data_IF_573059035268
#
_entry.id   IF_573059035268
#
_cell.length_a   1.000
_cell.length_b   1.000
_cell.length_c   1.000
_cell.angle_alpha   90.00
_cell.angle_beta   90.00
_cell.angle_gamma   90.00
#
_symmetry.space_group_name_H-M   'P 1'
#
loop_
_entity.id
_entity.type
_entity.pdbx_description
1 polymer ?
#
# COMPACT_ATOMS: atom_id res chain seq x y z
N UNK A 1 -24.98 18.80 -35.27
CA UNK A 1 -24.91 18.27 -34.31
C UNK A 1 -24.36 16.83 -34.79
N UNK A 2 -23.25 16.48 -34.06
CA UNK A 2 -22.89 14.75 -34.23
C UNK A 2 -22.53 14.37 -32.92
N UNK A 3 -23.54 13.33 -32.58
CA UNK A 3 -23.22 13.63 -31.25
C UNK A 3 -22.11 13.00 -30.19
N UNK A 4 -21.95 13.59 -29.07
CA UNK A 4 -21.82 13.50 -27.52
C UNK A 4 -21.79 12.30 -27.28
N UNK A 5 -21.19 11.11 -27.38
CA UNK A 5 -21.58 9.72 -26.78
C UNK A 5 -20.51 8.93 -26.63
N UNK A 6 -19.58 9.77 -25.08
CA UNK A 6 -18.72 9.01 -24.38
C UNK A 6 -19.34 8.97 -22.81
N UNK A 7 -20.96 8.22 -23.02
CA UNK A 7 -21.52 7.52 -21.76
C UNK A 7 -20.48 6.41 -21.17
N UNK A 8 -19.69 6.81 -20.16
CA UNK A 8 -18.96 6.40 -19.50
C UNK A 8 -20.14 5.33 -18.58
N UNK A 9 -20.06 3.60 -18.77
CA UNK A 9 -20.99 3.22 -18.29
C UNK A 9 -20.58 3.11 -16.40
N UNK A 10 -20.89 3.01 -15.35
CA UNK A 10 -20.90 2.40 -13.91
C UNK A 10 -19.48 2.15 -13.88
N UNK A 11 -18.79 2.79 -13.21
CA UNK A 11 -16.99 2.04 -12.46
C UNK A 11 -17.59 1.41 -11.09
N UNK A 12 -17.28 0.22 -10.66
CA UNK A 12 -16.56 0.27 -9.84
C UNK A 12 -15.88 -0.67 -10.05
N UNK A 13 -14.64 -1.34 -9.24
CA UNK A 13 -13.85 -0.27 -8.72
C UNK A 13 -12.49 -0.45 -8.64
N UNK A 14 -11.43 -1.69 -9.73
CA UNK A 14 -10.20 -1.58 -9.69
C UNK A 14 -9.72 -0.60 -11.02
N UNK A 15 -10.33 -0.06 -11.46
CA UNK A 15 -10.35 0.38 -12.96
C UNK A 15 -9.61 1.37 -13.54
N UNK A 16 -8.52 0.90 -13.87
CA UNK A 16 -7.21 1.23 -14.16
C UNK A 16 -6.79 2.55 -15.45
N UNK A 17 -6.25 3.41 -15.28
CA UNK A 17 -5.14 3.98 -16.15
C UNK A 17 -4.11 5.23 -16.01
N UNK A 18 -3.14 5.17 -16.84
CA UNK A 18 -2.57 6.97 -17.05
C UNK A 18 -1.08 6.45 -17.72
N UNK A 19 -1.45 6.52 -19.29
CA UNK A 19 -0.66 6.02 -19.98
C UNK A 19 1.34 6.08 -19.73
N UNK A 20 1.80 5.10 -19.84
CA UNK A 20 3.14 4.85 -19.52
C UNK A 20 3.86 3.79 -18.69
N UNK A 21 2.83 2.99 -17.78
CA UNK A 21 3.05 2.01 -16.91
C UNK A 21 2.00 1.41 -17.38
N UNK A 22 2.07 0.47 -18.29
CA UNK A 22 1.36 -0.13 -19.54
C UNK A 22 1.28 -1.46 -18.28
N UNK A 23 0.31 -1.55 -16.92
CA UNK A 23 -0.45 -2.80 -16.25
C UNK A 23 -1.58 -3.60 -17.20
N UNK A 24 -1.90 -2.82 -17.88
CA UNK A 24 -3.37 -4.04 -18.55
C UNK A 24 -3.26 -5.11 -18.96
N UNK A 25 -1.80 -5.87 -18.34
CA UNK A 25 -1.46 -7.70 -18.35
C UNK A 25 -1.04 -7.99 -17.33
N UNK A 26 -1.30 -7.23 -15.85
CA UNK A 26 -1.27 -8.46 -14.44
C UNK A 26 -1.96 -9.50 -14.50
N UNK A 27 -1.81 -10.55 -14.34
CA UNK A 27 -2.92 -12.13 -14.42
C UNK A 27 -3.17 -11.84 -13.37
N UNK A 28 -4.54 -12.18 -12.71
CA UNK A 28 -5.02 -12.50 -11.65
C UNK A 28 -4.48 -13.77 -11.15
N UNK A 29 -4.18 -13.85 -9.99
CA UNK A 29 -3.84 -15.20 -9.35
C UNK A 29 -4.72 -15.70 -8.66
N UNK A 30 -5.29 -14.76 -7.19
CA UNK A 30 -6.32 -14.64 -6.57
C UNK A 30 -7.22 -13.64 -5.86
N UNK A 31 -8.46 -13.95 -5.66
CA UNK A 31 -9.45 -13.08 -4.61
C UNK A 31 -9.15 -13.80 -3.05
N UNK A 32 -9.00 -12.54 -2.56
CA UNK A 32 -8.94 -12.10 -1.11
C UNK A 32 -10.85 -11.91 -0.92
N UNK A 33 -11.42 -12.94 0.21
CA UNK A 33 -12.48 -12.54 0.39
C UNK A 33 -13.08 -12.75 1.91
N UNK A 34 -13.49 -11.78 2.66
CA UNK A 34 -14.01 -11.57 3.93
C UNK A 34 -15.75 -11.94 3.53
N UNK A 35 -15.78 -13.30 4.15
CA UNK A 35 -17.46 -13.88 4.54
C UNK A 35 -17.46 -13.76 2.28
N UNK A 36 -18.53 -13.34 1.91
CA UNK A 36 -19.05 -13.09 0.25
C UNK A 36 -18.22 -12.13 -0.37
N UNK A 37 -17.67 -10.81 0.29
CA UNK A 37 -17.02 -10.22 -0.65
C UNK A 37 -15.75 -9.88 -0.74
N UNK A 38 -15.15 -9.48 -1.98
CA UNK A 38 -13.88 -9.58 -2.21
C UNK A 38 -13.16 -7.98 -1.74
N UNK A 39 -12.18 -8.38 -1.11
CA UNK A 39 -11.94 -7.39 -0.46
C UNK A 39 -10.31 -7.12 -0.73
N UNK A 40 -9.51 -7.78 -1.41
CA UNK A 40 -8.37 -7.52 -2.60
C UNK A 40 -8.27 -8.77 -3.44
N UNK A 41 -7.13 -8.47 -4.11
CA UNK A 41 -6.86 -9.38 -5.04
C UNK A 41 -5.33 -9.45 -5.11
N UNK A 42 -4.67 -10.98 -5.34
CA UNK A 42 -3.24 -10.93 -5.65
C UNK A 42 -3.36 -11.43 -7.03
N UNK A 43 -2.06 -10.46 -7.83
CA UNK A 43 -1.72 -10.49 -9.67
C UNK A 43 -0.50 -10.77 -9.69
N UNK A 44 -0.12 -10.77 -10.66
CA UNK A 44 1.77 -11.07 -10.75
C UNK A 44 2.02 -10.18 -11.91
N UNK A 45 2.83 -9.50 -11.58
CA UNK A 45 3.47 -8.26 -12.03
C UNK A 45 4.71 -8.91 -13.18
N UNK A 46 4.73 -7.81 -13.93
CA UNK A 46 5.82 -8.17 -15.20
C UNK A 46 7.72 -8.30 -14.92
N UNK A 47 7.28 -7.97 -13.41
CA UNK A 47 9.14 -8.99 -12.31
C UNK A 47 8.44 -10.30 -12.13
N UNK A 48 7.72 -10.78 -12.57
CA UNK A 48 7.02 -12.24 -12.02
C UNK A 48 7.20 -12.53 -11.00
N UNK A 49 6.53 -11.61 -10.18
CA UNK A 49 6.17 -11.36 -8.58
C UNK A 49 4.82 -11.26 -8.09
N UNK A 50 4.71 -12.27 -7.12
CA UNK A 50 2.85 -11.96 -6.70
C UNK A 50 3.25 -10.31 -5.84
N UNK A 51 1.94 -9.77 -5.88
CA UNK A 51 1.95 -8.60 -5.73
C UNK A 51 -0.29 -8.75 -5.18
N UNK A 52 -0.31 -8.54 -3.63
CA UNK A 52 -1.47 -8.18 -3.04
C UNK A 52 -1.84 -6.59 -3.89
N UNK A 53 -3.00 -6.55 -3.96
CA UNK A 53 -3.48 -5.75 -3.67
C UNK A 53 -5.05 -5.24 -3.18
N UNK A 54 -5.15 -4.02 -2.55
CA UNK A 54 -6.69 -3.68 -2.03
C UNK A 54 -6.86 -2.80 -1.68
N UNK A 55 -8.02 -1.91 -2.17
CA UNK A 55 -8.18 -0.28 -1.99
C UNK A 55 -8.47 -0.28 -0.19
N UNK A 56 -8.49 -1.32 0.78
CA UNK A 56 -9.12 -1.04 1.97
C UNK A 56 -8.03 -1.07 3.33
N UNK A 57 -6.76 -1.66 2.66
CA UNK A 57 -5.69 -1.97 3.73
C UNK A 57 -4.96 -0.93 3.85
N UNK A 58 -4.05 0.29 4.12
CA UNK A 58 -3.10 1.15 3.99
C UNK A 58 -1.66 0.27 3.93
N UNK A 59 -1.02 0.29 3.21
CA UNK A 59 0.04 -0.24 2.77
C UNK A 59 1.05 0.77 2.74
N UNK A 60 1.86 0.81 3.56
CA UNK A 60 3.10 1.92 3.17
C UNK A 60 4.46 1.55 2.57
N UNK A 61 5.24 1.44 1.82
CA UNK A 61 6.31 0.80 1.54
C UNK A 61 7.36 1.87 1.71
N UNK A 62 8.21 1.97 2.70
CA UNK A 62 9.30 3.45 3.04
C UNK A 62 10.35 2.32 2.48
N UNK A 63 11.27 2.66 1.54
CA UNK A 63 12.58 2.33 0.99
C UNK A 63 13.99 3.85 1.88
N UNK A 64 14.85 2.75 2.74
CA UNK A 64 15.49 3.46 3.48
C UNK A 64 16.89 3.66 1.94
N UNK A 65 17.42 5.01 2.59
CA UNK A 65 18.34 5.02 1.67
C UNK A 65 18.32 5.62 -0.14
N UNK A 66 17.22 5.48 -0.79
CA UNK A 66 16.77 6.32 -1.72
C UNK A 66 17.07 7.97 -1.64
N UNK A 67 17.78 8.80 -2.15
CA UNK A 67 17.74 10.24 -2.05
C UNK A 67 17.35 10.39 -3.81
N UNK A 68 16.65 9.77 -4.83
CA UNK A 68 16.79 9.70 -5.96
C UNK A 68 15.37 9.86 -6.55
N UNK A 69 14.85 10.85 -5.54
CA UNK A 69 13.10 11.69 -6.33
C UNK A 69 13.53 13.24 -5.41
N UNK A 70 13.05 14.44 -6.16
CA UNK A 70 13.19 15.56 -5.94
C UNK A 70 11.63 15.92 -5.25
N UNK A 71 10.85 15.06 -4.48
CA UNK A 71 10.18 15.51 -3.96
C UNK A 71 10.34 15.46 -2.30
N UNK A 72 11.62 15.31 -1.73
CA UNK A 72 12.30 14.89 -0.41
C UNK A 72 11.62 13.95 0.28
N UNK A 73 11.18 13.21 -0.15
CA UNK A 73 10.17 12.54 0.82
C UNK A 73 11.14 10.93 0.91
N UNK A 74 11.87 11.29 1.95
CA UNK A 74 13.42 10.01 1.92
C UNK A 74 13.35 9.94 3.42
N UNK A 75 13.84 8.78 3.88
CA UNK A 75 14.32 8.62 5.53
C UNK A 75 15.65 7.98 5.36
N UNK A 76 16.71 7.92 5.38
CA UNK A 76 18.79 7.74 5.57
C UNK A 76 18.65 6.29 6.65
N UNK A 77 17.83 6.12 8.11
CA UNK A 77 17.93 5.23 9.09
C UNK A 77 16.22 4.83 9.34
N UNK A 78 16.20 3.63 9.32
CA UNK A 78 15.19 2.46 10.41
C UNK A 78 14.68 3.80 11.54
N UNK A 79 15.65 4.09 12.20
CA UNK A 79 15.16 4.91 13.02
C UNK A 79 14.31 6.00 13.09
N UNK A 80 14.61 6.62 11.78
CA UNK A 80 14.09 8.25 11.52
C UNK A 80 12.57 7.18 11.16
N UNK A 81 12.37 6.45 10.30
CA UNK A 81 11.10 5.55 9.79
C UNK A 81 10.22 5.54 10.57
N UNK A 82 10.72 4.46 11.59
CA UNK A 82 9.56 4.32 13.15
C UNK A 82 10.03 5.55 13.87
N UNK A 83 10.39 6.16 13.87
CA UNK A 83 10.04 8.14 14.51
C UNK A 83 9.20 8.47 14.19
N UNK A 84 8.79 8.97 12.68
CA UNK A 84 7.81 9.46 12.37
C UNK A 84 6.88 8.79 11.68
N UNK A 85 6.61 7.30 12.03
CA UNK A 85 4.93 5.97 12.12
C UNK A 85 4.88 6.71 13.50
N UNK A 86 5.86 6.77 14.21
CA UNK A 86 5.49 6.78 16.06
C UNK A 86 4.56 8.19 15.88
N UNK A 87 5.03 8.91 15.38
CA UNK A 87 3.99 10.57 15.72
C UNK A 87 3.57 10.56 14.54
N UNK A 88 3.46 9.79 13.42
CA UNK A 88 2.15 9.71 12.93
C UNK A 88 0.99 9.10 13.38
N UNK A 89 1.21 7.81 14.61
CA UNK A 89 0.25 7.69 15.10
C UNK A 89 -0.50 8.23 15.88
N UNK A 90 0.63 9.08 16.92
CA UNK A 90 0.27 9.74 17.82
C UNK A 90 -0.64 11.09 17.84
N UNK A 91 0.40 11.89 16.63
CA UNK A 91 -0.06 12.80 16.13
C UNK A 91 -0.98 12.80 15.16
N UNK A 92 -2.34 12.48 15.20
CA UNK A 92 -3.05 12.20 13.51
C UNK A 92 -2.95 13.35 12.62
N UNK A 93 -3.32 14.29 13.95
CA UNK A 93 -3.27 16.14 13.23
C UNK A 93 -2.33 16.55 12.75
N UNK A 94 -0.62 16.05 12.49
CA UNK A 94 0.12 16.73 11.30
C UNK A 94 0.29 16.29 10.38
N UNK A 95 -0.13 15.03 9.81
CA UNK A 95 -0.43 14.45 8.87
C UNK A 95 -1.63 14.45 7.57
N UNK A 96 -2.54 14.29 8.58
CA UNK A 96 -3.91 15.27 7.77
C UNK A 96 -3.19 16.63 7.46
N UNK A 97 -4.01 16.63 5.46
CA UNK A 97 -3.44 17.67 5.38
C UNK A 97 -3.74 18.97 6.11
N UNK A 98 -2.84 19.95 6.43
CA UNK A 98 -2.61 20.86 7.26
C UNK A 98 -3.99 21.94 6.68
N UNK A 99 -4.72 22.03 7.53
CA UNK A 99 -6.51 22.64 7.38
C UNK A 99 -7.06 23.32 6.85
N UNK A 100 -6.21 24.07 5.59
CA UNK A 100 -6.27 25.26 5.29
C UNK A 100 -5.46 26.18 3.51
N UNK A 101 -5.27 24.78 2.78
CA UNK A 101 -4.36 25.82 1.58
C UNK A 101 -4.92 24.96 0.29
N UNK A 102 -6.85 24.81 0.23
CA UNK A 102 -7.01 24.40 -1.20
C UNK A 102 -9.03 24.74 -1.05
N UNK A 103 -9.06 25.13 0.09
CA UNK A 103 -10.37 25.07 0.19
C UNK A 103 -11.05 26.67 -0.37
N UNK A 104 -9.99 27.45 -0.80
CA UNK A 104 -11.08 28.35 -1.44
C UNK A 104 -11.10 27.95 -3.55
N UNK A 105 -11.13 26.59 -3.84
CA UNK A 105 -10.87 26.63 -5.15
C UNK A 105 -12.33 25.50 -5.62
N UNK A 106 -12.67 24.88 -4.49
CA UNK A 106 -13.43 23.77 -4.96
C UNK A 106 -14.52 23.80 -3.76
N UNK A 107 -15.69 24.75 -3.52
CA UNK A 107 -17.12 24.25 -3.56
C UNK A 107 -17.88 25.76 -3.28
N UNK A 108 -18.64 25.55 -4.24
CA UNK A 108 -19.77 26.65 -4.31
C UNK A 108 -20.58 27.23 -3.03
N UNK A 109 -19.79 28.44 -2.58
CA UNK A 109 -19.69 29.70 -1.82
C UNK A 109 -20.43 28.78 0.12
N UNK A 110 -20.01 27.88 0.43
CA UNK A 110 -20.81 27.53 1.91
C UNK A 110 -19.80 27.77 2.94
N UNK A 111 -19.92 28.60 3.96
CA UNK A 111 -18.71 28.98 4.82
C UNK A 111 -18.10 27.80 5.78
N UNK A 112 -16.99 28.20 5.70
CA UNK A 112 -16.44 27.22 6.97
C UNK A 112 -16.55 27.90 8.38
N UNK A 113 -17.75 28.62 8.80
CA UNK A 113 -18.47 28.50 10.45
C UNK A 113 -19.25 27.68 10.41
N UNK A 114 -19.99 27.08 9.38
CA UNK A 114 -21.37 25.69 9.43
C UNK A 114 -20.86 24.96 9.95
N UNK A 115 -21.77 24.21 11.43
CA UNK A 115 -21.22 23.49 12.07
C UNK A 115 -21.25 22.16 10.70
N UNK A 116 -21.94 21.77 10.06
CA UNK A 116 -22.12 20.87 9.43
C UNK A 116 -21.01 20.67 8.15
N UNK A 117 -20.21 21.83 7.74
CA UNK A 117 -18.94 21.81 7.18
C UNK A 117 -17.75 20.59 8.04
N UNK A 118 -18.03 20.66 9.47
CA UNK A 118 -16.85 20.23 10.62
C UNK A 118 -17.37 18.51 10.18
N UNK A 119 -19.06 18.44 10.01
CA UNK A 119 -19.23 16.97 10.92
C UNK A 119 -18.42 15.80 10.38
N UNK A 120 -18.27 16.24 9.14
CA UNK A 120 -18.12 14.88 8.14
C UNK A 120 -16.66 14.42 7.97
N UNK A 121 -15.56 15.50 8.26
CA UNK A 121 -14.52 15.59 8.00
C UNK A 121 -13.74 15.32 9.95
N UNK A 122 -14.97 15.68 11.00
CA UNK A 122 -14.42 15.28 12.14
C UNK A 122 -14.97 13.97 12.56
N UNK A 123 -15.92 13.39 12.16
CA UNK A 123 -16.30 11.69 12.18
C UNK A 123 -14.84 11.08 11.38
N UNK A 124 -14.58 11.14 10.59
CA UNK A 124 -13.46 10.70 10.25
C UNK A 124 -12.16 10.53 10.82
N UNK A 125 -11.83 11.88 11.68
CA UNK A 125 -10.78 12.18 11.89
C UNK A 125 -10.53 11.31 13.24
N UNK A 126 -12.00 11.71 14.19
CA UNK A 126 -12.63 11.07 15.72
C UNK A 126 -12.75 9.35 15.25
N UNK A 127 -12.81 8.82 14.12
CA UNK A 127 -12.59 7.34 13.80
C UNK A 127 -11.52 6.69 13.58
N UNK A 128 -10.32 7.61 13.17
CA UNK A 128 -9.15 7.39 12.88
C UNK A 128 -7.91 8.05 14.26
N UNK A 129 -8.76 8.68 15.16
CA UNK A 129 -7.65 9.48 16.44
C UNK A 129 -7.57 8.65 17.51
N UNK A 130 -8.20 7.43 17.61
CA UNK A 130 -8.54 6.55 18.67
C UNK A 130 -8.29 4.93 18.17
N UNK A 131 -6.95 4.86 18.62
CA UNK A 131 -6.16 3.04 18.48
C UNK A 131 -6.15 2.97 16.47
N UNK A 132 -5.30 3.96 16.29
CA UNK A 132 -4.81 3.51 15.15
C UNK A 132 -3.70 3.08 15.46
N UNK A 133 -3.09 2.07 14.53
CA UNK A 133 -2.48 0.09 15.02
C UNK A 133 -1.49 0.01 13.38
N UNK A 134 -0.25 0.13 13.91
CA UNK A 134 0.33 -0.40 12.62
C UNK A 134 1.05 -1.52 12.86
N UNK A 135 1.50 -2.95 12.01
CA UNK A 135 2.43 -3.79 11.98
C UNK A 135 3.52 -3.27 10.71
N UNK A 136 4.54 -3.16 11.30
CA UNK A 136 6.12 -3.36 10.90
C UNK A 136 6.63 -4.27 10.12
N UNK A 137 7.01 -4.21 8.98
CA UNK A 137 7.61 -5.34 8.49
C UNK A 137 9.00 -5.16 7.99
N UNK A 138 10.00 -5.32 8.02
CA UNK A 138 11.36 -5.41 7.41
C UNK A 138 11.30 -5.91 5.89
N UNK A 139 11.68 -5.18 5.16
CA UNK A 139 12.05 -5.80 3.45
C UNK A 139 13.05 -5.78 3.41
N UNK A 140 13.29 -6.23 1.85
CA UNK A 140 15.14 -5.52 1.29
C UNK A 140 15.20 -4.46 0.60
N UNK A 141 13.95 -3.71 0.99
CA UNK A 141 14.39 -2.36 0.68
C UNK A 141 14.56 -1.24 1.54
N UNK A 142 13.72 -1.72 3.21
CA UNK A 142 13.42 -1.05 4.45
C UNK A 142 12.29 -1.54 5.13
N UNK A 143 11.56 -0.45 5.11
CA UNK A 143 10.17 -1.51 5.88
C UNK A 143 8.68 -0.87 5.35
N UNK A 144 8.05 -1.82 5.95
CA UNK A 144 6.64 -1.68 5.31
C UNK A 144 5.81 -1.71 6.62
N UNK A 145 4.57 -0.50 6.50
CA UNK A 145 3.99 -0.61 7.17
C UNK A 145 2.63 -1.11 6.98
N UNK A 146 1.70 -1.81 7.63
CA UNK A 146 0.31 -2.01 7.23
C UNK A 146 -0.59 -1.68 8.56
N UNK A 147 -1.50 -1.12 7.89
CA UNK A 147 -2.63 -0.35 9.01
C UNK A 147 -3.74 -1.96 9.45
N UNK A 148 -3.88 -1.85 10.45
CA UNK A 148 -4.67 -3.36 10.46
C UNK A 148 -5.43 -3.00 11.54
N UNK A 149 -6.09 -1.28 11.85
CA UNK A 149 -7.29 -1.37 12.77
C UNK A 149 -8.32 0.13 12.33
N UNK A 150 -7.83 0.31 11.15
CA UNK A 150 -9.13 1.19 10.06
C UNK A 150 -8.88 1.10 8.51
N UNK A 151 -10.26 0.57 8.20
CA UNK A 151 -10.10 0.69 6.67
C UNK A 151 -10.30 1.89 5.86
N UNK A 152 -9.56 1.64 4.73
CA UNK A 152 -8.50 3.07 4.07
C UNK A 152 -9.20 2.89 2.63
N UNK A 153 -9.57 4.07 2.02
CA UNK A 153 -9.58 4.46 0.56
C UNK A 153 -8.73 4.38 -0.39
N UNK A 154 -8.03 3.75 -0.47
CA UNK A 154 -7.04 3.95 -1.77
C UNK A 154 -7.04 4.98 -2.93
N UNK A 155 -6.32 5.62 -2.78
CA UNK A 155 -6.18 7.26 -4.31
C UNK A 155 -6.81 8.71 -3.75
N UNK A 156 -7.66 8.64 -2.43
CA UNK A 156 -7.82 10.10 -2.37
C UNK A 156 -6.05 10.57 -1.55
N UNK A 157 -6.96 11.90 -1.68
CA UNK A 157 -5.52 12.63 -0.94
C UNK A 157 -4.82 12.76 0.13
N UNK A 158 -6.03 12.62 1.26
CA UNK A 158 -5.60 12.37 2.57
C UNK A 158 -4.79 11.26 2.50
N UNK A 159 -4.77 10.00 1.86
CA UNK A 159 -4.06 8.71 2.04
C UNK A 159 -2.94 8.82 1.49
N UNK A 160 -2.91 9.50 0.60
CA UNK A 160 -1.62 10.19 0.11
C UNK A 160 -0.59 11.03 0.64
N UNK A 161 -1.25 11.96 1.89
CA UNK A 161 -0.51 12.61 2.69
C UNK A 161 -0.21 12.01 3.46
N UNK A 162 -1.19 11.22 4.71
CA UNK A 162 -0.30 10.03 5.06
C UNK A 162 0.97 9.43 4.61
N UNK A 163 0.72 8.52 3.56
CA UNK A 163 1.93 8.16 2.95
C UNK A 163 3.40 8.66 2.98
N UNK A 164 3.17 10.02 2.55
CA UNK A 164 4.07 11.15 2.21
C UNK A 164 4.60 11.43 3.77
N UNK A 165 3.99 11.93 4.62
CA UNK A 165 4.23 11.92 5.53
C UNK A 165 5.06 10.84 6.75
N UNK A 166 4.69 9.01 6.37
CA UNK A 166 5.72 8.61 6.72
C UNK A 166 6.43 8.48 5.83
N UNK A 167 7.25 8.64 5.04
CA UNK A 167 8.04 8.46 3.96
C UNK A 167 7.91 7.32 2.81
N UNK A 168 6.54 7.24 2.73
CA UNK A 168 6.51 6.11 1.30
C UNK A 168 7.18 6.51 0.20
N UNK A 169 7.65 5.51 -0.84
CA UNK A 169 8.11 5.73 -1.98
C UNK A 169 7.13 6.70 -2.41
N UNK A 170 7.71 7.50 -3.49
CA UNK A 170 6.91 8.52 -4.66
C UNK A 170 6.74 7.84 -5.74
N UNK A 171 6.96 6.88 -6.17
CA UNK A 171 6.85 5.82 -7.22
C UNK A 171 5.91 5.29 -6.70
N UNK A 172 5.72 4.63 -5.61
CA UNK A 172 4.46 3.73 -4.98
C UNK A 172 3.20 4.50 -4.67
N UNK A 173 3.42 5.35 -4.48
CA UNK A 173 2.05 6.73 -3.71
C UNK A 173 1.70 7.03 -5.42
N UNK A 174 2.40 7.49 -6.33
CA UNK A 174 1.60 7.78 -7.43
C UNK A 174 0.95 6.64 -8.07
N UNK A 175 1.67 5.39 -8.35
CA UNK A 175 0.79 3.82 -8.51
C UNK A 175 -0.21 3.55 -8.08
N UNK A 176 0.01 4.03 -6.12
CA UNK A 176 -1.20 3.28 -5.32
C UNK A 176 -2.49 5.22 -5.78
N UNK A 177 -1.84 5.57 -6.09
CA UNK A 177 -3.19 6.40 -6.77
C UNK A 177 -3.43 6.66 -7.67
N UNK A 178 -2.98 6.34 -8.96
CA UNK A 178 -3.19 6.01 -10.05
C UNK A 178 -4.09 4.48 -10.13
N UNK A 179 -3.82 3.94 -9.68
CA UNK A 179 -4.88 2.23 -9.55
C UNK A 179 -5.63 2.24 -8.38
N UNK A 180 -5.63 3.10 -7.23
CA UNK A 180 -6.94 3.11 -6.46
C UNK A 180 -6.57 2.09 -5.65
N UNK A 181 -5.54 1.60 -5.53
CA UNK A 181 -4.89 0.50 -4.79
C UNK A 181 -4.06 0.92 -3.70
N UNK A 182 -3.74 0.02 -2.37
CA UNK A 182 -2.28 0.05 -1.69
C UNK A 182 -2.17 -1.58 -2.18
N UNK A 183 -0.64 -1.43 -2.23
CA UNK A 183 0.39 -2.84 -3.14
C UNK A 183 1.29 -3.36 -2.22
N UNK A 184 1.41 -4.88 -1.82
CA UNK A 184 2.37 -5.14 -1.19
C UNK A 184 3.38 -6.48 -2.21
N UNK A 185 4.16 -6.01 -2.36
CA UNK A 185 5.11 -7.24 -2.96
C UNK A 185 5.32 -8.32 -1.95
N UNK A 186 4.28 -9.34 -2.28
CA UNK A 186 4.21 -10.71 -2.08
C UNK A 186 6.08 -11.70 -1.66
N UNK A 187 5.99 -12.00 -3.32
CA UNK A 187 7.50 -12.71 -3.53
C UNK A 187 8.60 -11.93 -3.94
N UNK A 188 9.89 -12.59 -3.74
CA UNK A 188 11.12 -11.87 -4.04
C UNK A 188 11.18 -11.90 -5.25
N UNK A 189 11.75 -10.56 -6.48
CA UNK A 189 12.39 -10.20 -7.17
C UNK A 189 12.90 -11.55 -7.62
N UNK A 190 13.16 -12.40 -9.12
CA UNK A 190 13.47 -13.58 -9.50
C UNK A 190 14.93 -13.56 -8.71
N UNK A 191 15.56 -12.36 -9.47
CA UNK A 191 16.78 -12.03 -9.70
C UNK A 191 17.43 -12.04 -8.35
N UNK A 192 17.13 -11.40 -7.38
CA UNK A 192 17.67 -11.20 -5.71
C UNK A 192 17.62 -13.05 -5.16
N UNK A 193 16.94 -13.74 -5.77
CA UNK A 193 17.29 -15.13 -5.26
C UNK A 193 17.68 -15.50 -5.81
N UNK A 194 18.36 -15.41 -7.00
CA UNK A 194 19.33 -16.10 -8.25
C UNK A 194 18.57 -17.42 -8.68
N UNK A 195 17.15 -16.97 -8.63
CA UNK A 195 16.48 -17.93 -9.72
C UNK A 195 17.01 -18.11 -10.97
N UNK A 196 17.04 -18.68 -12.03
CA UNK A 196 16.81 -19.46 -13.46
C UNK A 196 15.94 -18.75 -14.12
N UNK A 197 16.39 -17.51 -15.03
CA UNK A 197 15.22 -17.41 -16.29
C UNK A 197 15.29 -18.01 -17.17
N UNK A 198 14.35 -18.66 -17.54
CA UNK A 198 14.21 -19.69 -18.87
C UNK A 198 12.76 -18.45 -20.03
N UNK A 199 13.70 -18.46 -20.79
CA UNK A 199 13.04 -17.44 -22.21
C UNK A 199 12.61 -18.46 -22.73
N UNK A 200 10.78 -18.52 -23.20
CA UNK A 200 9.90 -18.59 -23.86
C UNK A 200 9.65 -17.58 -25.32
N UNK A 201 9.23 -18.34 -26.01
CA UNK A 201 8.66 -17.55 -27.48
C UNK A 201 7.59 -16.65 -26.31
N UNK A 202 6.73 -17.10 -25.93
CA UNK A 202 5.93 -16.14 -25.35
C UNK A 202 5.70 -15.45 -23.83
N UNK A 203 6.80 -15.86 -23.52
CA UNK A 203 7.20 -15.65 -22.01
C UNK A 203 8.50 -16.16 -21.08
N UNK A 204 8.93 -15.39 -20.10
CA UNK A 204 9.58 -15.69 -19.27
C UNK A 204 9.24 -16.48 -18.12
N UNK A 205 10.05 -17.53 -17.70
CA UNK A 205 9.50 -17.84 -16.39
C UNK A 205 10.73 -18.13 -15.50
N UNK A 206 10.88 -18.18 -14.49
CA UNK A 206 11.62 -18.16 -13.44
C UNK A 206 11.73 -19.16 -12.48
N UNK A 207 12.67 -20.11 -12.61
CA UNK A 207 12.94 -21.33 -11.39
C UNK A 207 13.91 -21.62 -10.12
N UNK A 208 13.17 -21.99 -9.17
CA UNK A 208 14.32 -22.15 -8.06
C UNK A 208 15.35 -23.21 -8.65
N UNK A 209 16.53 -22.93 -8.29
CA UNK A 209 17.19 -24.02 -8.68
C UNK A 209 17.02 -24.85 -7.78
N UNK A 210 17.64 -26.38 -8.33
CA UNK A 210 17.44 -27.68 -7.30
C UNK A 210 17.86 -27.33 -5.52
N UNK A 211 17.50 -27.51 -4.28
CA UNK A 211 17.56 -27.68 -3.28
C UNK A 211 17.48 -25.88 -3.01
N UNK A 212 17.38 -24.69 -3.84
CA UNK A 212 16.48 -23.78 -3.21
C UNK A 212 15.69 -23.72 -2.59
N UNK A 213 15.22 -23.50 -0.95
CA UNK A 213 13.78 -23.37 -0.47
C UNK A 213 13.18 -21.98 -0.93
N UNK A 214 12.20 -21.42 0.41
CA UNK A 214 10.91 -20.79 0.41
C UNK A 214 12.28 -19.52 0.80
N UNK A 215 11.89 -17.98 -0.02
CA UNK A 215 12.66 -16.57 0.53
C UNK A 215 11.56 -16.22 1.82
N UNK A 216 12.05 -15.44 1.93
CA UNK A 216 11.36 -14.53 3.29
C UNK A 216 11.32 -13.06 2.40
N UNK A 217 10.36 -12.71 2.40
CA UNK A 217 10.63 -11.44 2.03
C UNK A 217 10.27 -10.10 2.54
N UNK A 218 9.51 -10.59 3.30
CA UNK A 218 9.20 -9.58 4.72
C UNK A 218 9.58 -10.32 6.10
N UNK A 219 9.91 -9.36 7.05
CA UNK A 219 9.77 -10.15 8.56
C UNK A 219 9.31 -9.18 9.12
N UNK A 220 8.54 -9.57 10.21
CA UNK A 220 7.34 -8.95 11.71
C UNK A 220 8.70 -8.32 12.37
N UNK A 221 8.62 -6.89 12.33
CA UNK A 221 9.79 -6.39 13.32
C UNK A 221 8.67 -6.04 14.79
N UNK A 222 7.38 -5.08 14.64
CA UNK A 222 7.01 -4.87 16.21
C UNK A 222 5.29 -4.30 15.34
N UNK A 223 4.55 -3.69 16.60
CA UNK A 223 3.48 -3.28 15.91
C UNK A 223 3.70 -1.67 16.65
N UNK A 224 3.15 -0.93 16.04
CA UNK A 224 3.23 0.75 16.51
C UNK A 224 1.63 1.20 16.87
N UNK A 225 1.54 1.46 17.64
CA UNK A 225 -0.01 2.05 18.33
C UNK A 225 -1.24 0.55 18.93
N UNK A 226 -2.25 0.41 18.70
CA UNK A 226 -2.96 -0.53 18.91
C UNK A 226 -2.45 -1.53 17.89
N UNK A 227 -2.96 -2.78 18.93
CA UNK A 227 -2.74 -4.08 18.12
C UNK A 227 -3.66 -4.88 17.82
N UNK A 228 -4.87 -4.28 17.45
CA UNK A 228 -5.94 -4.49 16.98
C UNK A 228 -6.14 -4.82 15.46
N UNK A 229 -6.74 -6.03 15.14
CA UNK A 229 -6.94 -6.02 13.56
C UNK A 229 -8.38 -6.54 13.55
N UNK A 230 -8.89 -5.45 12.58
CA UNK A 230 -9.99 -5.93 12.12
C UNK A 230 -10.52 -6.89 11.37
N UNK A 231 -11.30 -7.36 11.76
CA UNK A 231 -12.17 -8.41 10.86
C UNK A 231 -11.90 -8.54 9.34
N UNK A 232 -12.62 -7.95 8.66
CA UNK A 232 -12.39 -7.10 7.36
C UNK A 232 -11.13 -6.93 6.37
N UNK A 233 -10.08 -7.14 7.59
CA UNK A 233 -8.61 -6.74 7.57
C UNK A 233 -7.65 -8.08 7.53
N UNK A 234 -8.58 -9.26 8.40
CA UNK A 234 -7.49 -10.67 8.83
C UNK A 234 -6.73 -11.55 7.37
N UNK A 235 -7.96 -11.00 6.48
CA UNK A 235 -7.81 -11.98 5.13
C UNK A 235 -6.81 -11.30 4.16
N UNK A 236 -6.68 -10.51 3.78
CA UNK A 236 -5.37 -9.22 3.36
C UNK A 236 -4.34 -9.57 4.45
N UNK A 237 -4.66 -9.43 5.78
CA UNK A 237 -3.30 -9.51 6.56
C UNK A 237 -2.40 -10.86 6.87
N UNK A 238 -3.29 -12.00 6.49
CA UNK A 238 -2.96 -13.35 6.87
C UNK A 238 -2.83 -13.52 5.46
N UNK A 239 -2.48 -12.95 4.45
CA UNK A 239 -1.99 -12.97 3.12
C UNK A 239 -0.91 -12.71 2.62
N UNK A 240 -0.96 -10.93 3.12
CA UNK A 240 0.95 -11.33 4.10
C UNK A 240 1.34 -11.61 3.93
N UNK A 241 0.91 -11.77 5.56
CA UNK A 241 2.24 -12.45 6.34
C UNK A 241 2.41 -14.10 6.21
N UNK A 242 1.30 -14.82 5.40
CA UNK A 242 1.85 -16.57 4.76
C UNK A 242 2.49 -16.55 3.68
N UNK A 243 2.18 -15.41 2.77
CA UNK A 243 3.05 -15.29 1.75
C UNK A 243 3.82 -14.83 1.67
N UNK A 244 5.04 -13.78 2.47
CA UNK A 244 6.10 -13.40 2.62
C UNK A 244 6.96 -13.96 3.72
N UNK A 245 6.21 -14.87 4.65
CA UNK A 245 6.78 -15.73 5.63
C UNK A 245 7.41 -14.89 6.59
N UNK A 246 6.33 -13.64 6.98
CA UNK A 246 6.50 -12.75 7.74
C UNK A 246 6.64 -13.49 9.34
N UNK A 247 6.34 -14.42 9.52
CA UNK A 247 6.17 -14.58 11.44
C UNK A 247 7.04 -15.72 11.34
N UNK A 248 7.66 -16.37 10.38
CA UNK A 248 8.25 -17.52 10.54
C UNK A 248 9.92 -17.10 11.56
N UNK A 249 9.99 -17.77 12.86
CA UNK A 249 11.38 -17.45 13.25
C UNK A 249 12.73 -17.67 12.92
N UNK A 250 12.38 -19.41 12.67
CA UNK A 250 13.52 -20.38 12.04
C UNK A 250 13.80 -21.00 10.55
N UNK A 251 14.61 -21.19 10.04
CA UNK A 251 15.32 -22.32 8.82
C UNK A 251 14.68 -21.64 7.72
N UNK A 252 14.31 -20.61 7.29
CA UNK A 252 13.92 -19.39 6.15
C UNK A 252 15.10 -18.77 5.56
N UNK A 253 15.80 -19.39 4.42
CA UNK A 253 16.93 -18.67 3.82
C UNK A 253 16.01 -16.95 3.73
N UNK A 254 16.61 -16.15 4.36
CA UNK A 254 16.49 -14.30 4.46
C UNK A 254 16.53 -14.05 3.28
N UNK A 255 16.28 -12.99 2.07
CA UNK A 255 16.54 -12.12 0.92
C UNK A 255 16.19 -10.75 1.77
N UNK A 256 16.70 -10.43 2.60
CA UNK A 256 16.15 -8.99 3.01
C UNK A 256 17.45 -8.26 2.77
N UNK A 257 17.78 -8.02 1.40
CA UNK A 257 18.82 -7.54 0.70
C UNK A 257 18.95 -5.78 0.11
#
# INVERSE_FOLDING_TARGET
MKEQANRFPDSPRWAYGLDGYNYSREPLIREIKTGSEVVGIVTRNAYDCEILNTPLMLIADVDLGDPRLNDGCFVQTEREALLALRDAVSNPMQWLPKYQQSYEVAYQGKSPLEPSFWDSSNRWIDQHRLGLGFRVYRTAGGLRYICTTHLWEAGRNSENDFLRYVYSDYRYRRLCKAQQTFRARLTPKPWRIRQECIEHPDRVEWRNKPGEGIARTAEYVKTVGSNVVLPELSGLLGTHDSTTLALIDHDVKTYLA
#
